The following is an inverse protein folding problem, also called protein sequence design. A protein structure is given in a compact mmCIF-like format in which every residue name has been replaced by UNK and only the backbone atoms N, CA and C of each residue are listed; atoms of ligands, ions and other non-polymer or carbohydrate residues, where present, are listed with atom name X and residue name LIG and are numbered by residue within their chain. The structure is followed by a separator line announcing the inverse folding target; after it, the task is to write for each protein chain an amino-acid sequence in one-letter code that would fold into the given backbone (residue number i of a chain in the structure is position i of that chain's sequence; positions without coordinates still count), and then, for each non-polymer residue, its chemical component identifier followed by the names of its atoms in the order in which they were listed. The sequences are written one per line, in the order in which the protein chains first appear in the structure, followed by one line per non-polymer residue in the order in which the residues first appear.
data_IF_913897304372
#
_entry.id   IF_913897304372
#
_cell.length_a   1.000
_cell.length_b   1.000
_cell.length_c   1.000
_cell.angle_alpha   90.00
_cell.angle_beta   90.00
_cell.angle_gamma   90.00
#
_symmetry.space_group_name_H-M   'P 1'
#
loop_
_entity.id
_entity.type
_entity.pdbx_description
1 polymer ?
#
# COMPACT_ATOMS: atom_id res chain seq x y z
N UNK A 1 -4.27 27.22 4.03
CA UNK A 1 -2.73 26.92 3.27
C UNK A 1 -2.90 25.90 3.29
N UNK A 2 -2.31 24.89 2.26
CA UNK A 2 -2.49 23.18 1.95
C UNK A 2 -1.02 22.65 2.99
N UNK A 3 -1.69 22.21 3.62
CA UNK A 3 -0.62 21.40 4.89
C UNK A 3 -0.32 19.74 3.84
N UNK A 4 0.66 19.89 3.72
CA UNK A 4 0.93 18.04 3.68
C UNK A 4 2.07 17.75 5.19
N UNK A 5 2.28 16.12 4.43
CA UNK A 5 2.81 15.70 5.71
C UNK A 5 4.35 15.85 5.25
N UNK A 6 5.29 15.45 6.39
CA UNK A 6 6.98 15.52 5.66
C UNK A 6 6.71 14.76 4.50
N UNK A 7 8.07 15.43 4.12
CA UNK A 7 8.96 14.83 2.79
C UNK A 7 9.09 13.28 3.35
N UNK A 8 9.58 12.91 4.19
CA UNK A 8 10.17 11.20 4.90
C UNK A 8 8.97 10.76 4.49
N UNK A 9 7.80 10.83 5.04
CA UNK A 9 6.47 10.21 5.40
C UNK A 9 6.15 10.03 3.93
N UNK A 10 6.36 10.39 2.72
CA UNK A 10 6.23 10.12 1.38
C UNK A 10 7.50 9.44 0.97
N UNK A 11 8.43 9.62 1.06
CA UNK A 11 9.99 8.84 0.67
C UNK A 11 9.65 7.66 1.34
N UNK A 12 9.01 7.40 2.13
CA UNK A 12 8.78 5.93 2.90
C UNK A 12 7.75 5.47 1.78
N UNK A 13 6.67 6.03 2.01
CA UNK A 13 5.04 5.37 1.03
C UNK A 13 5.64 4.87 -0.27
N UNK A 14 6.40 5.87 -0.85
CA UNK A 14 6.75 5.67 -2.22
C UNK A 14 7.52 4.58 -2.26
N UNK A 15 8.54 4.46 -1.59
CA UNK A 15 10.09 3.47 -1.21
C UNK A 15 9.42 1.98 -1.01
N UNK A 16 7.97 1.60 -0.54
CA UNK A 16 7.46 0.77 0.14
C UNK A 16 6.46 0.17 -1.07
N UNK A 17 5.86 1.35 -1.03
CA UNK A 17 5.30 1.03 -2.74
C UNK A 17 6.03 0.07 -3.63
N UNK A 18 7.14 0.73 -4.07
CA UNK A 18 8.12 0.47 -5.42
C UNK A 18 8.89 -0.80 -5.06
N UNK A 19 9.47 -1.11 -4.08
CA UNK A 19 10.01 -2.49 -3.37
C UNK A 19 9.26 -3.22 -3.68
N UNK A 20 7.57 -3.26 -2.61
CA UNK A 20 6.71 -4.55 -3.04
C UNK A 20 6.18 -4.80 -4.44
N UNK A 21 6.07 -3.36 -5.24
CA UNK A 21 5.77 -3.96 -6.47
C UNK A 21 6.97 -4.94 -7.54
N UNK A 22 8.23 -4.39 -7.30
CA UNK A 22 9.50 -5.14 -7.58
C UNK A 22 9.73 -6.68 -7.29
N UNK A 23 9.24 -6.79 -5.88
CA UNK A 23 9.37 -8.04 -5.24
C UNK A 23 8.21 -9.18 -5.90
N UNK A 24 6.94 -8.32 -5.84
CA UNK A 24 5.86 -8.70 -6.34
C UNK A 24 5.62 -9.68 -8.04
N UNK A 25 7.11 -8.61 -9.33
CA UNK A 25 7.00 -9.11 -10.15
C UNK A 25 8.18 -10.13 -9.88
N UNK A 26 9.26 -10.12 -9.48
CA UNK A 26 10.27 -10.96 -9.25
C UNK A 26 9.95 -12.06 -8.92
N UNK A 27 8.73 -12.03 -7.81
CA UNK A 27 7.94 -13.97 -7.78
C UNK A 27 7.26 -14.14 -9.05
N UNK A 28 6.71 -13.48 -9.71
CA UNK A 28 6.34 -14.00 -10.67
C UNK A 28 7.46 -14.59 -11.95
N UNK A 29 7.84 -14.01 -11.89
CA UNK A 29 9.20 -14.69 -12.94
C UNK A 29 9.96 -15.75 -12.29
N UNK A 30 10.50 -15.83 -11.30
CA UNK A 30 10.46 -17.41 -10.73
C UNK A 30 9.45 -18.19 -10.35
N UNK A 31 8.01 -17.91 -10.35
CA UNK A 31 7.19 -18.65 -10.96
C UNK A 31 6.26 -19.11 -9.34
N UNK A 32 6.60 -18.68 -8.57
CA UNK A 32 6.36 -18.87 -6.86
C UNK A 32 5.43 -17.81 -6.69
N UNK A 33 3.79 -18.52 -6.27
CA UNK A 33 2.87 -17.74 -5.38
C UNK A 33 2.71 -17.32 -5.96
N UNK A 34 2.56 -17.53 -7.67
CA UNK A 34 2.06 -16.35 -8.95
C UNK A 34 0.46 -15.75 -8.95
N UNK A 35 -0.25 -16.95 -8.60
CA UNK A 35 -1.77 -16.22 -8.54
C UNK A 35 -1.91 -14.84 -7.13
N UNK A 36 -1.34 -15.32 -5.80
CA UNK A 36 -0.93 -14.33 -5.01
C UNK A 36 -0.24 -13.08 -4.92
N UNK A 37 0.35 -13.23 -5.67
CA UNK A 37 1.84 -12.25 -6.01
C UNK A 37 0.55 -11.18 -7.43
N UNK A 38 -0.32 -11.95 -8.52
CA UNK A 38 -0.44 -11.11 -8.95
C UNK A 38 -1.78 -10.46 -8.56
N UNK A 39 -2.68 -10.90 -7.17
CA UNK A 39 -3.67 -10.32 -6.98
C UNK A 39 -2.91 -8.77 -5.84
N UNK A 40 -1.29 -9.34 -5.23
CA UNK A 40 -0.88 -8.60 -4.76
C UNK A 40 -0.88 -6.84 -5.48
N UNK A 41 -0.56 -7.20 -6.74
CA UNK A 41 0.24 -5.91 -7.38
C UNK A 41 -1.26 -5.33 -8.02
N UNK A 42 -2.41 -6.13 -8.27
CA UNK A 42 -3.39 -5.25 -8.32
C UNK A 42 -3.91 -4.73 -7.19
N UNK A 43 -4.05 -5.49 -5.89
CA UNK A 43 -4.48 -4.67 -4.56
C UNK A 43 -3.65 -3.68 -4.66
N UNK A 44 -2.24 -3.68 -4.14
CA UNK A 44 -1.41 -2.67 -3.82
C UNK A 44 -1.15 -1.24 -5.21
N UNK A 45 -1.62 -1.16 -6.55
CA UNK A 45 -1.66 -0.41 -7.35
C UNK A 45 -3.04 0.27 -7.21
N UNK A 46 -3.81 -0.04 -7.19
CA UNK A 46 -5.54 0.12 -6.46
C UNK A 46 -5.37 0.85 -5.40
N UNK A 47 -4.89 0.15 -4.18
CA UNK A 47 -4.80 0.77 -2.98
C UNK A 47 -4.17 1.99 -2.80
N UNK A 48 -3.19 2.21 -3.74
CA UNK A 48 -2.39 3.19 -3.71
C UNK A 48 -3.09 4.71 -4.41
N UNK A 49 -3.67 4.39 -5.52
CA UNK A 49 -4.22 5.38 -6.57
C UNK A 49 -5.64 6.00 -5.42
N UNK A 50 -6.24 4.97 -4.85
CA UNK A 50 -7.20 4.85 -3.95
C UNK A 50 -6.83 6.33 -3.38
N UNK A 51 -5.83 5.64 -2.13
CA UNK A 51 -5.73 6.62 -1.34
C UNK A 51 -4.91 7.66 -1.63
N UNK A 52 -4.20 7.96 -3.06
CA UNK A 52 -3.95 9.51 -3.68
C UNK A 52 -4.79 10.08 -3.53
N UNK A 53 -6.07 9.73 -4.90
CA UNK A 53 -7.01 10.69 -5.31
C UNK A 53 -7.57 10.92 -4.65
N UNK A 54 -8.43 10.19 -3.10
CA UNK A 54 -8.96 10.40 -1.89
C UNK A 54 -8.21 11.55 -1.21
N UNK A 55 -6.85 11.65 -0.84
CA UNK A 55 -5.89 12.04 -0.26
C UNK A 55 -6.31 14.03 -0.90
N UNK A 56 -6.45 14.01 -1.99
CA UNK A 56 -6.66 15.29 -2.78
C UNK A 56 -7.87 16.20 -2.91
N UNK A 57 -9.10 15.50 -1.97
CA UNK A 57 -10.36 15.95 -1.81
C UNK A 57 -10.08 16.59 -0.30
N UNK A 58 -8.67 16.51 0.61
CA UNK A 58 -9.15 17.19 2.19
C UNK A 58 -9.86 18.27 2.28
N UNK A 59 -9.85 19.26 3.31
CA UNK A 59 -10.03 20.11 3.48
C UNK A 59 -8.50 21.08 3.89
N UNK A 60 -8.54 22.07 3.80
CA UNK A 60 -7.63 23.17 3.97
C UNK A 60 -7.06 23.35 5.64
N UNK A 61 -5.33 22.89 5.26
CA UNK A 61 -4.84 22.75 6.77
C UNK A 61 -4.70 21.43 7.38
N UNK A 62 -5.00 20.33 6.52
CA UNK A 62 -5.54 19.09 7.38
C UNK A 62 -4.16 18.20 6.82
N UNK A 63 -3.31 17.27 6.74
CA UNK A 63 -2.36 16.24 6.16
C UNK A 63 -3.19 15.07 5.77
N UNK A 64 -2.45 15.13 4.31
CA UNK A 64 -3.05 13.35 4.01
C UNK A 64 -3.63 11.97 4.91
N UNK A 65 -2.41 12.14 5.67
CA UNK A 65 -2.82 11.18 6.76
C UNK A 65 -3.16 11.27 8.13
N UNK A 66 -3.78 12.66 8.29
CA UNK A 66 -4.47 12.66 9.14
C UNK A 66 -6.13 13.10 8.26
N UNK A 67 -6.46 13.16 7.49
CA UNK A 67 -7.16 12.54 6.61
C UNK A 67 -7.43 11.35 6.52
N UNK A 68 -6.70 11.02 5.90
CA UNK A 68 -7.09 9.17 5.72
C UNK A 68 -7.46 8.90 7.19
N UNK A 69 -6.75 9.00 8.66
CA UNK A 69 -7.36 8.60 9.35
C UNK A 69 -8.83 9.18 10.59
N UNK A 70 -8.53 10.20 9.94
CA UNK A 70 -9.92 10.78 9.80
C UNK A 70 -11.35 10.11 9.16
N UNK A 71 -11.31 9.94 7.96
CA UNK A 71 -12.11 9.07 7.00
C UNK A 71 -12.18 7.64 7.40
N UNK A 72 -11.29 7.27 8.22
CA UNK A 72 -11.15 5.76 8.34
C UNK A 72 -11.84 5.31 9.62
N UNK A 73 -11.89 6.16 10.69
CA UNK A 73 -12.73 6.79 12.04
C UNK A 73 -14.28 7.15 11.28
N UNK A 74 -14.64 7.38 10.29
CA UNK A 74 -16.01 7.73 9.79
C UNK A 74 -16.72 6.68 9.33
N UNK A 75 -15.97 5.53 8.69
CA UNK A 75 -16.23 4.56 8.34
C UNK A 75 -15.57 4.52 6.82
N UNK A 76 -15.47 5.33 6.33
CA UNK A 76 -15.48 5.23 4.46
C UNK A 76 -14.62 4.61 3.89
N UNK A 77 -15.17 3.57 2.97
CA UNK A 77 -15.39 2.80 2.60
C UNK A 77 -13.46 2.46 2.09
N UNK A 78 -13.52 4.01 1.00
CA UNK A 78 -12.34 3.99 0.43
C UNK A 78 -11.27 3.66 1.41
N UNK A 79 -11.41 4.42 2.67
CA UNK A 79 -10.32 4.51 3.74
C UNK A 79 -10.07 2.85 4.49
N UNK A 80 -11.29 2.49 4.52
CA UNK A 80 -10.85 1.17 5.31
C UNK A 80 -10.30 0.17 3.90
N UNK A 81 -10.80 -0.10 2.51
CA UNK A 81 -9.90 -0.48 1.68
C UNK A 81 -8.77 -0.32 1.42
N UNK A 82 -8.07 1.07 1.13
CA UNK A 82 -6.70 1.39 1.72
C UNK A 82 -5.98 0.71 2.95
N UNK A 83 -6.64 0.42 3.87
CA UNK A 83 -5.98 -0.52 4.92
C UNK A 83 -6.03 -1.48 4.92
N UNK A 84 -6.70 -2.43 4.46
CA UNK A 84 -7.15 -3.90 3.92
C UNK A 84 -6.00 -4.08 2.61
N UNK A 85 -5.97 -3.04 2.42
CA UNK A 85 -4.55 -3.29 0.95
C UNK A 85 -3.70 -3.43 1.45
N UNK A 86 -3.11 -2.49 2.63
CA UNK A 86 -1.50 -2.59 3.69
C UNK A 86 -1.82 -3.57 4.44
N UNK A 87 -2.80 -4.29 5.18
CA UNK A 87 -2.51 -5.76 5.68
C UNK A 87 -2.64 -7.04 4.49
N UNK A 88 -3.09 -6.53 3.32
CA UNK A 88 -2.90 -7.55 2.58
C UNK A 88 -1.53 -7.73 2.10
N UNK A 89 -0.59 -6.38 2.00
CA UNK A 89 0.56 -6.58 1.46
C UNK A 89 1.60 -6.57 2.79
N UNK A 90 1.28 -6.64 3.94
CA UNK A 90 1.95 -7.20 5.21
C UNK A 90 2.06 -8.63 4.60
N UNK A 91 1.11 -9.63 4.94
CA UNK A 91 0.63 -10.80 4.35
C UNK A 91 1.20 -11.47 3.84
N UNK A 92 1.25 -10.46 2.86
CA UNK A 92 1.70 -11.16 1.27
C UNK A 92 3.30 -11.31 1.49
N UNK A 93 3.94 -9.96 2.31
CA UNK A 93 5.45 -10.09 2.32
C UNK A 93 5.85 -11.26 3.25
N UNK A 94 5.31 -11.88 4.27
CA UNK A 94 5.08 -12.57 4.87
C UNK A 94 5.62 -14.03 4.49
N UNK A 95 4.64 -14.28 3.44
CA UNK A 95 4.61 -15.21 2.66
C UNK A 95 5.80 -15.06 2.05
N UNK A 96 6.34 -14.19 1.30
CA UNK A 96 7.50 -13.59 0.36
C UNK A 96 8.48 -14.48 0.79
N UNK A 97 8.62 -13.84 2.10
CA UNK A 97 9.99 -14.11 2.91
C UNK A 97 10.35 -15.72 3.42
N UNK A 98 8.81 -16.40 3.84
CA UNK A 98 8.92 -17.80 3.77
C UNK A 98 9.67 -18.24 2.76
N UNK A 99 9.06 -18.04 1.42
CA UNK A 99 9.12 -18.93 0.64
C UNK A 99 10.55 -19.27 0.06
N UNK A 100 11.45 -17.79 0.27
CA UNK A 100 12.72 -17.65 -0.01
C UNK A 100 13.43 -18.66 1.10
N UNK A 101 13.37 -19.24 2.27
CA UNK A 101 13.47 -19.57 3.18
C UNK A 101 13.88 -21.19 2.77
N UNK A 102 12.96 -21.76 2.78
CA UNK A 102 12.50 -23.20 2.28
C UNK A 102 13.94 -23.81 1.12
N UNK A 103 14.32 -22.58 0.87
CA UNK A 103 15.35 -22.79 -0.51
C UNK A 103 16.99 -22.31 0.07
N UNK A 104 17.16 -22.10 2.01
CA UNK A 104 18.27 -21.93 1.87
C UNK A 104 18.95 -22.87 2.91
#
# INVERSE_FOLDING_TARGET
MWATNASWVWLLFYSVFGISLAASAFSLIIRKRIGISVLHIVILVTGFMVFFLNAMGRSEGMTELHYFWKSLREGALWAIYVLISGLFSIYWWYGFVISYRDKG
#
